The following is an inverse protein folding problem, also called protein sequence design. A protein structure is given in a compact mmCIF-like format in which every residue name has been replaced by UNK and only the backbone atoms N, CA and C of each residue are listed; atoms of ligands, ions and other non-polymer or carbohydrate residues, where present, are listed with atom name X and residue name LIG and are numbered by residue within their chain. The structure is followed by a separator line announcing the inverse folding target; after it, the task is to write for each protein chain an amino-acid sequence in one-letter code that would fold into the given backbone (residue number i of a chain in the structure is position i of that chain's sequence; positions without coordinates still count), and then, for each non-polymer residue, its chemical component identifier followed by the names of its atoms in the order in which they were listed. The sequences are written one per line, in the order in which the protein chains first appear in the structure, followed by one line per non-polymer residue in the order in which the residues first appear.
data_IF_183738893470
#
_entry.id   IF_183738893470
#
_cell.length_a   1.000
_cell.length_b   1.000
_cell.length_c   1.000
_cell.angle_alpha   90.00
_cell.angle_beta   90.00
_cell.angle_gamma   90.00
#
_symmetry.space_group_name_H-M   'P 1'
#
loop_
_entity.id
_entity.type
_entity.pdbx_description
1 polymer ?
#
# COMPACT_ATOMS: atom_id res chain seq x y z
N UNK A 1 -7.33 9.01 16.49
CA UNK A 1 -6.67 9.50 15.66
C UNK A 1 -7.58 10.44 14.33
N UNK A 2 -7.29 11.62 13.71
CA UNK A 2 -7.83 11.39 12.50
C UNK A 2 -7.49 10.86 11.58
N UNK A 3 -7.75 9.91 9.99
CA UNK A 3 -7.25 9.57 9.13
C UNK A 3 -7.61 10.84 8.41
N UNK A 4 -6.47 11.08 7.54
CA UNK A 4 -6.02 12.27 6.14
C UNK A 4 -6.87 10.97 5.32
N UNK A 5 -7.96 11.02 4.35
CA UNK A 5 -8.45 10.38 3.55
C UNK A 5 -7.55 10.73 2.01
N UNK A 6 -7.12 11.64 2.08
CA UNK A 6 -6.48 11.84 0.23
C UNK A 6 -5.44 11.20 0.18
N UNK A 7 -4.45 10.68 0.79
CA UNK A 7 -3.18 9.74 0.46
C UNK A 7 -4.35 8.08 0.48
N UNK A 8 -5.46 8.01 1.53
CA UNK A 8 -6.14 6.75 1.18
C UNK A 8 -6.46 6.47 -0.34
N UNK A 9 -7.32 7.76 -0.74
CA UNK A 9 -7.77 7.78 -1.96
C UNK A 9 -6.86 7.16 -3.28
N UNK A 10 -5.86 8.26 -2.79
CA UNK A 10 -4.91 8.03 -4.25
C UNK A 10 -4.12 7.06 -4.36
N UNK A 11 -3.43 6.19 -3.42
CA UNK A 11 -3.23 4.94 -2.75
C UNK A 11 -4.08 3.47 -3.72
N UNK A 12 -5.14 3.80 -3.44
CA UNK A 12 -6.30 2.73 -3.59
C UNK A 12 -6.82 3.09 -5.35
N UNK A 13 -6.84 4.11 -5.59
CA UNK A 13 -6.90 4.66 -7.37
C UNK A 13 -5.28 4.26 -7.95
N UNK A 14 -4.59 4.35 -7.55
CA UNK A 14 -3.38 3.75 -7.95
C UNK A 14 -3.24 2.49 -8.09
N UNK A 15 -3.60 1.51 -6.99
CA UNK A 15 -3.92 0.14 -6.49
C UNK A 15 -4.61 -0.65 -7.90
N UNK A 16 -6.25 -0.04 -8.22
CA UNK A 16 -6.63 -0.14 -9.06
C UNK A 16 -6.35 -0.70 -10.90
N UNK A 17 -5.29 -0.03 -10.97
CA UNK A 17 -4.32 -0.43 -11.92
C UNK A 17 -3.84 -1.67 -11.93
N UNK A 18 -3.66 -2.60 -10.82
CA UNK A 18 -2.80 -3.88 -10.48
C UNK A 18 -1.94 -3.85 -9.61
N UNK A 19 -0.95 -4.75 -9.45
CA UNK A 19 0.19 -5.21 -8.33
C UNK A 19 1.01 -4.22 -8.84
N UNK A 20 1.16 -3.03 -7.61
CA UNK A 20 2.52 -1.96 -7.91
C UNK A 20 3.48 -2.63 -6.73
N UNK A 21 4.94 -2.53 -7.16
CA UNK A 21 6.10 -2.17 -6.33
C UNK A 21 6.36 -1.73 -5.20
N UNK A 22 7.07 -1.59 -4.08
CA UNK A 22 6.76 -0.46 -3.21
C UNK A 22 7.63 0.92 -3.40
N UNK A 23 8.38 0.54 -4.59
CA UNK A 23 9.78 0.92 -5.31
C UNK A 23 8.86 2.17 -5.66
N UNK A 24 7.70 1.86 -6.94
CA UNK A 24 6.90 2.57 -7.70
C UNK A 24 6.01 3.63 -6.41
N UNK A 25 5.05 2.72 -5.75
CA UNK A 25 4.78 3.08 -5.00
C UNK A 25 5.60 4.95 -3.76
N UNK A 26 6.54 4.61 -3.55
CA UNK A 26 7.81 5.47 -3.06
C UNK A 26 7.53 6.78 -3.56
N UNK A 27 7.49 6.67 -4.58
CA UNK A 27 7.28 8.22 -5.51
C UNK A 27 6.33 9.02 -5.07
N UNK A 28 4.94 8.06 -4.49
CA UNK A 28 3.86 9.19 -3.96
C UNK A 28 4.29 9.82 -2.84
N UNK A 29 5.07 9.39 -2.14
CA UNK A 29 5.13 9.67 -0.83
C UNK A 29 5.68 11.34 -0.27
N UNK A 30 6.00 11.67 -1.78
CA UNK A 30 6.40 13.44 -2.10
C UNK A 30 5.54 14.49 -1.90
N UNK A 31 4.41 13.85 -2.36
CA UNK A 31 3.13 14.48 -2.38
C UNK A 31 2.36 14.66 -1.30
N UNK A 32 3.02 13.71 -0.02
CA UNK A 32 2.29 13.80 1.30
C UNK A 32 3.11 14.01 2.58
N UNK A 33 2.48 14.35 3.90
CA UNK A 33 3.07 13.83 5.02
C UNK A 33 3.82 12.48 5.32
N UNK A 34 5.05 11.97 4.98
CA UNK A 34 5.18 10.75 5.62
C UNK A 34 4.33 9.91 6.56
N UNK A 35 4.27 10.61 7.50
CA UNK A 35 3.79 10.04 8.66
C UNK A 35 2.20 9.72 8.17
N UNK A 36 1.20 10.44 7.45
CA UNK A 36 -0.04 10.42 6.91
C UNK A 36 -0.35 9.39 5.82
N UNK A 37 1.09 9.19 4.98
CA UNK A 37 1.49 8.24 4.00
C UNK A 37 1.07 6.99 4.54
N UNK A 38 2.35 6.82 5.45
CA UNK A 38 2.28 5.06 6.24
C UNK A 38 1.20 4.88 6.72
N UNK A 39 0.74 5.51 7.57
CA UNK A 39 -0.37 5.33 8.30
C UNK A 39 -1.82 5.48 7.81
N UNK A 40 -1.60 6.26 6.31
CA UNK A 40 -2.71 5.30 5.00
C UNK A 40 -2.68 4.03 4.90
N UNK A 41 -1.63 3.46 4.82
CA UNK A 41 -0.97 1.98 4.26
C UNK A 41 -1.59 1.19 5.62
N UNK A 42 -1.21 1.65 6.71
CA UNK A 42 -1.40 0.12 7.82
C UNK A 42 -2.94 0.57 7.91
N UNK A 43 -3.77 1.39 7.61
CA UNK A 43 -5.04 1.66 7.75
C UNK A 43 -5.73 0.41 6.95
N UNK A 44 -5.15 1.08 5.53
CA UNK A 44 -5.79 -0.22 4.68
C UNK A 44 -5.48 -1.69 4.87
N UNK A 45 -4.11 -2.28 5.51
CA UNK A 45 -3.94 -3.75 5.65
C UNK A 45 -4.73 -3.75 7.12
N UNK A 46 -4.44 -3.08 7.78
CA UNK A 46 -5.75 -3.93 8.68
C UNK A 46 -6.78 -3.84 8.49
N UNK A 47 -7.42 -3.08 7.40
CA UNK A 47 -9.06 -3.73 6.87
C UNK A 47 -9.22 -4.53 6.20
N UNK A 48 -7.59 -5.28 5.22
CA UNK A 48 -7.79 -6.02 5.26
C UNK A 48 -8.10 -5.62 3.46
N UNK A 49 -8.01 -4.35 3.01
CA UNK A 49 -8.03 -3.80 1.52
C UNK A 49 -7.12 -3.95 0.74
N UNK A 50 -5.51 -4.19 1.00
CA UNK A 50 -4.61 -4.80 0.21
C UNK A 50 -3.65 -5.48 0.81
N UNK A 51 -2.79 -6.20 -0.08
CA UNK A 51 -1.88 -7.61 0.50
C UNK A 51 -0.39 -7.34 -0.07
N UNK A 52 -0.04 -7.57 0.66
CA UNK A 52 1.79 -7.87 1.14
C UNK A 52 1.79 -8.87 -0.29
N UNK A 53 3.27 -9.20 -1.12
CA UNK A 53 3.46 -9.66 -1.45
C UNK A 53 5.26 -9.68 -1.83
N UNK A 54 5.50 -10.91 -1.81
CA UNK A 54 6.86 -11.09 -1.96
C UNK A 54 7.80 -11.34 -3.34
N UNK A 55 8.91 -10.65 -3.27
CA UNK A 55 9.67 -11.49 -4.26
C UNK A 55 9.53 -10.33 -5.67
N UNK A 56 9.81 -10.77 -7.48
CA UNK A 56 9.71 -10.64 -8.79
C UNK A 56 8.84 -11.47 -9.31
N UNK A 57 8.19 -12.56 -8.73
CA UNK A 57 7.77 -13.74 -9.64
C UNK A 57 8.02 -14.98 -9.37
N UNK A 58 7.38 -15.99 -9.04
CA UNK A 58 5.79 -15.84 -9.00
C UNK A 58 6.01 -14.91 -7.42
N UNK A 59 4.66 -14.38 -7.39
CA UNK A 59 4.47 -13.44 -5.84
C UNK A 59 3.98 -14.43 -4.81
N UNK A 60 5.03 -14.14 -3.66
CA UNK A 60 3.98 -14.96 -2.79
C UNK A 60 3.18 -14.18 -1.71
N UNK A 61 2.13 -14.68 -1.13
CA UNK A 61 1.65 -13.67 0.00
C UNK A 61 2.71 -13.64 1.34
N UNK A 62 2.71 -12.65 1.52
CA UNK A 62 3.80 -11.98 2.93
C UNK A 62 2.91 -12.43 3.97
N UNK A 63 3.08 -13.04 5.35
CA UNK A 63 2.53 -13.35 6.27
C UNK A 63 1.72 -11.87 7.08
N UNK A 64 0.57 -11.91 7.16
CA UNK A 64 0.01 -10.70 7.83
C UNK A 64 0.86 -10.15 9.21
N UNK A 65 1.37 -10.61 9.67
CA UNK A 65 2.10 -10.52 11.02
C UNK A 65 3.28 -9.32 10.90
N UNK A 66 3.42 -9.76 9.69
CA UNK A 66 5.02 -8.65 9.00
C UNK A 66 4.46 -7.85 8.67
N UNK A 67 3.46 -7.41 8.17
CA UNK A 67 2.88 -6.12 7.21
C UNK A 67 3.73 -4.97 8.04
N UNK A 68 2.66 -4.36 9.16
CA UNK A 68 2.83 -3.32 9.76
C UNK A 68 4.65 -3.38 10.16
N UNK A 69 5.43 -4.65 9.99
CA UNK A 69 7.04 -4.03 9.78
C UNK A 69 7.38 -3.14 8.88
N UNK A 70 7.42 -4.05 7.74
CA UNK A 70 7.55 -4.33 6.35
C UNK A 70 6.88 -2.80 5.84
N UNK A 71 5.71 -2.12 5.76
CA UNK A 71 5.65 -1.03 5.59
C UNK A 71 6.00 0.21 6.26
N UNK A 72 6.57 0.18 7.28
CA UNK A 72 7.14 1.08 8.66
C UNK A 72 8.35 1.11 7.72
N UNK A 73 9.06 0.23 7.64
CA UNK A 73 10.60 -0.05 7.06
C UNK A 73 11.04 0.56 5.23
N UNK A 74 9.54 0.26 4.76
CA UNK A 74 9.94 1.15 3.59
C UNK A 74 9.08 2.15 3.70
N UNK A 75 8.34 3.00 4.77
CA UNK A 75 7.94 4.16 3.98
C UNK A 75 7.96 4.99 5.19
N UNK A 76 7.78 4.28 6.85
CA UNK A 76 7.98 5.11 7.92
C UNK A 76 9.35 5.74 8.76
N UNK A 77 10.92 5.63 7.25
CA UNK A 77 11.38 6.70 8.38
C UNK A 77 11.85 7.05 7.04
N UNK A 78 13.14 8.16 6.98
CA UNK A 78 14.06 9.00 5.77
C UNK A 78 14.62 8.17 4.72
N UNK A 79 15.09 7.27 5.86
CA UNK A 79 16.10 6.36 5.30
C UNK A 79 15.39 4.49 4.83
N UNK A 80 14.45 4.52 4.00
CA UNK A 80 13.43 3.17 3.73
C UNK A 80 13.91 2.47 3.06
N UNK A 81 13.97 1.13 3.68
CA UNK A 81 14.85 -0.21 3.69
C UNK A 81 14.42 -0.21 2.40
N UNK A 82 16.15 -0.45 1.60
CA UNK A 82 16.35 -0.92 -0.04
C UNK A 82 16.16 -1.82 -0.40
N UNK A 83 16.24 -3.17 0.49
CA UNK A 83 15.67 -4.77 0.37
C UNK A 83 14.11 -4.85 0.38
N UNK A 84 13.63 -4.37 1.48
CA UNK A 84 11.98 -4.32 1.36
C UNK A 84 11.28 -3.48 0.25
N UNK A 85 12.05 -2.24 0.00
CA UNK A 85 11.20 -1.60 -1.30
C UNK A 85 11.55 -1.92 -2.10
N UNK A 86 12.90 -3.40 -2.59
CA UNK A 86 12.70 -3.69 -3.81
C UNK A 86 12.43 -5.39 -4.01
N UNK A 87 11.99 -5.66 -3.06
CA UNK A 87 11.89 -7.20 -2.23
C UNK A 87 10.32 -7.72 -1.83
N UNK A 88 9.42 -6.52 -2.16
CA UNK A 88 7.87 -6.33 -1.89
C UNK A 88 6.92 -5.32 -2.68
N UNK A 89 6.24 -6.00 -3.18
CA UNK A 89 4.91 -5.53 -3.70
C UNK A 89 3.74 -5.23 -2.92
N UNK A 90 2.49 -4.69 -3.89
CA UNK A 90 1.28 -4.18 -2.77
C UNK A 90 0.29 -4.60 -3.90
N UNK A 91 -1.08 -5.06 -3.59
CA UNK A 91 -1.94 -5.17 -4.54
C UNK A 91 -3.30 -4.86 -3.65
N UNK A 92 -4.57 -4.72 -4.32
CA UNK A 92 -5.43 -4.67 -4.32
C UNK A 92 -5.96 -6.19 -3.52
N UNK A 93 -6.68 -6.29 -2.42
CA UNK A 93 -7.07 -7.45 -1.98
C UNK A 93 -8.38 -7.54 -2.65
N UNK A 94 -9.64 -8.91 -2.53
CA UNK A 94 -10.84 -9.02 -3.53
C UNK A 94 -11.87 -7.53 -2.29
N UNK A 95 -11.53 -7.87 -1.35
CA UNK A 95 -12.55 -7.11 -0.43
C UNK A 95 -11.96 -5.68 -1.19
N UNK A 96 -10.61 -5.11 -1.26
CA UNK A 96 -10.77 -3.68 -1.71
C UNK A 96 -10.82 -3.42 -2.65
N UNK A 97 -10.72 -3.99 -3.70
CA UNK A 97 -11.17 -4.07 -5.54
C UNK A 97 -13.01 -3.74 -4.88
N UNK A 98 -13.88 -4.67 -4.16
CA UNK A 98 -15.07 -4.75 -3.88
C UNK A 98 -15.47 -3.35 -3.37
N UNK A 99 -14.67 -2.51 -2.26
CA UNK A 99 -14.78 -1.53 -1.97
C UNK A 99 -14.49 -0.28 -2.40
N UNK A 100 -13.80 -0.46 -3.78
CA UNK A 100 -13.14 0.62 -4.47
C UNK A 100 -14.55 0.80 -5.19
N UNK A 101 -15.04 -0.30 -6.21
CA UNK A 101 -16.61 -0.89 -6.59
C UNK A 101 -17.89 0.17 -6.34
N UNK A 102 -17.99 0.04 -4.48
CA UNK A 102 -18.89 0.70 -4.35
C UNK A 102 -18.50 2.07 -4.06
N UNK A 103 -17.65 2.70 -4.14
CA UNK A 103 -17.37 4.40 -4.39
C UNK A 103 -17.34 4.59 -5.71
N UNK A 104 -17.13 4.10 -6.44
CA UNK A 104 -17.19 4.59 -8.04
C UNK A 104 -15.60 4.86 -8.36
N UNK A 105 -14.65 4.20 -7.36
CA UNK A 105 -13.22 4.54 -8.13
C UNK A 105 -12.76 3.54 -8.72
N UNK A 106 -12.00 4.03 -9.59
CA UNK A 106 -11.25 3.01 -10.79
C UNK A 106 -12.28 2.47 -12.21
N UNK A 107 -13.35 2.76 -12.08
CA UNK A 107 -13.98 2.95 -13.71
C UNK A 107 -15.51 3.05 -13.91
N UNK A 108 -16.27 3.89 -14.72
CA UNK A 108 -17.65 3.03 -14.62
C UNK A 108 -18.47 2.36 -14.92
#
# INVERSE_FOLDING_TARGET
MQIDWNPVIHILDELSDGTHSFLELSYMVSHYEREAFTDSLLFLAERDLIELLAGRGPFEPIPKDEWPRRLRDAFGSDVADPVVLVGTSIDLSERGEQVLHLFGIGHP
#
